data_IF_292876196448
#
_entry.id   IF_292876196448
#
_cell.length_a   1.000
_cell.length_b   1.000
_cell.length_c   1.000
_cell.angle_alpha   90.00
_cell.angle_beta   90.00
_cell.angle_gamma   90.00
#
_symmetry.space_group_name_H-M   'P 1'
#
loop_
_entity.id
_entity.type
_entity.pdbx_description
1 polymer ?
#
# COMPACT_ATOMS: atom_id res chain seq x y z
N UNK A 1 18.89 -0.34 5.74
CA UNK A 1 16.96 -0.96 5.59
C UNK A 1 16.84 -0.87 4.32
N UNK A 2 16.22 -2.17 3.70
CA UNK A 2 15.68 -2.53 2.65
C UNK A 2 14.56 -1.21 1.90
N UNK A 3 14.45 -0.72 1.12
CA UNK A 3 13.83 0.46 0.59
C UNK A 3 12.49 -0.34 0.36
N UNK A 4 11.50 0.79 0.14
CA UNK A 4 10.11 -0.02 -0.12
C UNK A 4 9.39 -0.31 -1.55
N UNK A 5 9.28 -1.52 -2.41
CA UNK A 5 9.25 -1.34 -3.36
C UNK A 5 8.65 -0.71 -4.31
N UNK A 6 9.04 -0.58 -5.36
CA UNK A 6 7.89 0.11 -6.56
C UNK A 6 6.52 -0.15 -6.36
N UNK A 7 5.57 -0.05 -6.72
CA UNK A 7 4.16 -0.50 -7.45
C UNK A 7 4.67 -1.46 -8.55
N UNK A 8 3.86 -2.43 -8.63
CA UNK A 8 3.90 -3.20 -9.68
C UNK A 8 2.81 -2.40 -11.06
N UNK A 9 3.88 -2.79 -12.23
CA UNK A 9 2.59 -2.08 -13.15
C UNK A 9 1.27 -2.16 -13.23
N UNK A 10 0.31 -1.17 -13.28
CA UNK A 10 -1.06 -1.38 -13.97
C UNK A 10 -1.24 -1.04 -15.16
N UNK A 11 -1.95 -2.14 -16.15
CA UNK A 11 -3.03 -1.74 -16.69
C UNK A 11 -4.34 -1.49 -16.75
N UNK A 12 -5.22 -0.32 -17.28
CA UNK A 12 -6.47 -0.56 -17.38
C UNK A 12 -6.99 0.12 -18.69
N UNK A 13 -7.87 -0.90 -19.26
CA UNK A 13 -8.16 -0.36 -20.46
C UNK A 13 -7.62 -0.74 -21.80
N UNK A 14 -6.44 -1.34 -21.35
CA UNK A 14 -5.93 -1.37 -22.66
C UNK A 14 -4.78 -0.77 -22.41
N UNK A 15 -4.44 0.23 -21.30
CA UNK A 15 -3.47 1.09 -21.21
C UNK A 15 -2.54 0.93 -20.41
N UNK A 16 -1.36 0.63 -20.39
CA UNK A 16 -0.64 0.81 -19.65
C UNK A 16 0.56 -0.21 -20.59
N UNK A 17 1.94 0.09 -19.94
CA UNK A 17 3.57 -0.78 -20.16
C UNK A 17 3.17 -2.44 -19.75
N UNK A 18 3.59 -3.01 -20.86
CA UNK A 18 3.48 -4.50 -21.24
C UNK A 18 4.14 -5.00 -19.85
N UNK A 19 3.08 -6.12 -19.52
CA UNK A 19 3.17 -7.34 -17.71
C UNK A 19 2.79 -6.19 -16.68
N UNK A 20 2.19 -6.98 -15.87
CA UNK A 20 1.22 -5.89 -14.84
C UNK A 20 0.12 -6.88 -14.93
N UNK A 21 -0.71 -6.32 -13.69
CA UNK A 21 -2.11 -6.04 -13.26
C UNK A 21 -2.95 -5.43 -14.24
N UNK A 22 -4.09 -6.07 -14.92
CA UNK A 22 -5.09 -5.67 -15.87
C UNK A 22 -6.16 -5.26 -15.20
N UNK A 23 -6.79 -4.37 -15.09
CA UNK A 23 -8.32 -4.15 -15.08
C UNK A 23 -9.11 -3.11 -16.06
N UNK A 24 -10.81 -3.55 -16.08
CA UNK A 24 -11.21 -2.46 -16.58
C UNK A 24 -11.46 -1.31 -16.25
N UNK A 25 -12.04 -0.53 -17.00
CA UNK A 25 -12.29 0.86 -16.21
C UNK A 25 -13.17 1.14 -15.45
N UNK A 26 -14.65 -0.13 -15.25
CA UNK A 26 -15.27 -0.07 -14.24
C UNK A 26 -14.89 -0.46 -13.13
N UNK A 27 -13.91 -1.50 -13.14
CA UNK A 27 -13.37 -2.35 -11.99
C UNK A 27 -12.27 -1.37 -10.94
N UNK A 28 -11.67 -0.53 -11.53
CA UNK A 28 -10.41 0.22 -10.90
C UNK A 28 -11.41 0.79 -9.79
N UNK A 29 -12.54 1.40 -9.89
CA UNK A 29 -13.28 2.15 -8.18
C UNK A 29 -13.14 1.11 -7.25
N UNK A 30 -14.13 -0.58 -7.66
CA UNK A 30 -13.99 -1.22 -6.78
C UNK A 30 -12.57 -2.14 -6.19
N UNK A 31 -11.30 -1.63 -6.65
CA UNK A 31 -10.13 -2.40 -6.77
C UNK A 31 -9.82 -1.05 -5.79
N UNK A 32 -9.47 0.22 -5.98
CA UNK A 32 -9.09 1.35 -5.60
C UNK A 32 -9.80 0.89 -4.11
N UNK A 33 -11.26 1.34 -3.58
CA UNK A 33 -11.85 0.85 -2.62
C UNK A 33 -11.16 -0.17 -1.30
N UNK A 34 -11.16 -1.97 -2.24
CA UNK A 34 -10.54 -2.50 -1.47
C UNK A 34 -8.98 -2.77 -0.64
N UNK A 35 -8.19 -1.88 -1.94
CA UNK A 35 -6.83 -1.43 -1.20
C UNK A 35 -7.28 -0.52 0.20
N UNK A 36 -8.04 0.75 -0.31
CA UNK A 36 -8.52 1.53 1.01
C UNK A 36 -8.67 1.09 1.93
N UNK A 37 -9.56 0.15 1.75
CA UNK A 37 -10.04 -0.61 3.21
C UNK A 37 -9.01 -1.42 3.71
N UNK A 38 -8.06 -1.75 2.84
CA UNK A 38 -6.35 -2.65 3.34
C UNK A 38 -5.54 -1.57 3.83
N UNK A 39 -5.49 -0.80 3.31
CA UNK A 39 -4.71 0.46 4.26
C UNK A 39 -5.21 0.83 5.25
N UNK A 40 -6.89 0.96 6.00
CA UNK A 40 -7.30 1.12 6.89
C UNK A 40 -6.81 -0.22 8.14
N UNK A 41 -6.83 -0.98 7.72
CA UNK A 41 -6.91 -2.49 8.49
C UNK A 41 -4.89 -2.37 9.03
N UNK A 42 -4.76 -1.71 8.14
CA UNK A 42 -2.68 -1.53 7.73
C UNK A 42 -2.31 -0.72 8.90
N UNK A 43 -3.13 0.29 9.16
CA UNK A 43 -3.05 1.68 10.00
C UNK A 43 -3.45 1.46 11.99
N UNK A 44 -4.63 0.28 11.42
CA UNK A 44 -4.56 -0.06 12.89
C UNK A 44 -3.77 -1.40 13.14
N UNK A 45 -3.04 -2.27 12.78
CA UNK A 45 -2.68 -3.35 12.69
C UNK A 45 -1.00 -2.42 13.38
N UNK A 46 -0.46 -1.27 12.67
CA UNK A 46 0.65 -0.11 12.50
C UNK A 46 0.15 0.42 14.29
N UNK A 47 -0.99 0.89 14.43
CA UNK A 47 -0.82 1.10 16.04
C UNK A 47 -0.72 -0.34 16.75
N UNK A 48 -1.41 -1.11 16.75
CA UNK A 48 -0.94 -2.14 17.43
C UNK A 48 0.66 -2.28 17.18
N UNK A 49 1.41 -2.72 16.32
CA UNK A 49 2.38 -2.96 15.88
C UNK A 49 3.87 -1.85 17.41
N UNK A 50 3.12 -0.69 17.13
CA UNK A 50 3.70 0.31 18.25
C UNK A 50 3.59 -0.15 19.04
N UNK A 51 2.67 -0.88 20.29
CA UNK A 51 2.51 -1.02 21.16
C UNK A 51 3.21 -2.42 21.47
N UNK A 52 3.16 -2.83 20.48
CA UNK A 52 4.19 -4.16 20.95
C UNK A 52 6.13 -4.11 20.96
N UNK A 53 6.49 -2.84 20.23
CA UNK A 53 7.75 -2.31 20.18
C UNK A 53 8.35 -1.56 21.06
N UNK A 54 7.00 -1.43 21.69
CA UNK A 54 7.02 -0.29 23.48
C UNK A 54 7.04 -1.35 24.67
N UNK A 55 7.05 -2.69 24.85
CA UNK A 55 6.65 -3.03 25.45
C UNK A 55 7.48 -2.46 26.68
N UNK A 56 7.30 -2.95 28.18
CA UNK A 56 8.17 -2.75 29.06
C UNK A 56 8.30 -4.65 29.47
N UNK A 57 9.30 -3.96 30.76
CA UNK A 57 9.73 -5.53 31.58
C UNK A 57 8.73 -5.57 32.47
N UNK A 58 8.42 -6.26 33.27
CA UNK A 58 7.38 -6.17 34.57
C UNK A 58 8.39 -6.11 35.88
N UNK A 59 9.14 -6.34 35.96
CA UNK A 59 10.36 -6.03 37.15
C UNK A 59 11.68 -6.29 36.71
N UNK A 60 12.42 -5.67 37.28
CA UNK A 60 14.12 -5.68 37.29
C UNK A 60 14.61 -6.58 37.57
N UNK A 61 14.90 -7.51 36.72
CA UNK A 61 15.32 -9.01 37.25
C UNK A 61 15.76 -9.58 35.78
N UNK A 62 17.21 -10.42 35.80
CA UNK A 62 17.90 -10.92 34.51
C UNK A 62 16.60 -11.48 33.51
N UNK A 63 16.02 -12.58 33.91
CA UNK A 63 15.22 -13.08 32.75
C UNK A 63 14.20 -12.43 32.08
N UNK A 64 13.43 -10.89 33.04
CA UNK A 64 12.68 -10.01 32.25
C UNK A 64 13.79 -8.85 31.41
N UNK A 65 14.85 -8.76 31.95
CA UNK A 65 16.20 -7.70 31.27
C UNK A 65 16.21 -8.76 29.72
N UNK A 66 16.78 -9.75 29.79
CA UNK A 66 16.90 -10.61 28.88
C UNK A 66 15.55 -10.94 27.92
N UNK A 67 14.73 -10.76 27.84
CA UNK A 67 13.50 -11.04 27.22
C UNK A 67 12.82 -9.70 26.70
N UNK A 68 13.12 -8.97 27.33
CA UNK A 68 12.54 -7.71 26.77
C UNK A 68 14.08 -7.08 25.83
N UNK A 69 14.95 -7.20 26.43
CA UNK A 69 15.99 -6.30 25.45
C UNK A 69 16.90 -7.50 24.14
N UNK A 70 16.30 -8.92 23.96
CA UNK A 70 16.75 -9.44 23.22
C UNK A 70 15.58 -10.01 22.28
N UNK A 71 14.13 -10.49 22.72
CA UNK A 71 13.27 -10.88 22.17
C UNK A 71 12.40 -9.99 21.87
N UNK A 72 11.45 -9.19 22.93
CA UNK A 72 9.90 -8.80 22.36
C UNK A 72 10.76 -7.89 21.68
N UNK A 73 11.65 -6.17 22.41
CA UNK A 73 11.59 -5.13 21.72
C UNK A 73 12.17 -4.92 20.49
N UNK A 74 13.14 -6.22 19.92
CA UNK A 74 14.22 -6.29 18.22
C UNK A 74 12.82 -6.61 17.85
N UNK A 75 12.14 -7.75 17.80
CA UNK A 75 11.31 -8.19 16.86
C UNK A 75 10.31 -7.47 17.01
N UNK A 76 9.22 -6.73 18.10
CA UNK A 76 8.62 -5.61 18.08
C UNK A 76 8.94 -4.30 17.00
N UNK A 77 10.03 -3.69 17.32
CA UNK A 77 10.66 -2.83 15.95
C UNK A 77 10.64 -3.27 14.54
N UNK A 78 11.00 -4.61 14.57
CA UNK A 78 11.11 -5.07 13.08
C UNK A 78 9.64 -5.48 12.42
N UNK A 79 8.57 -5.91 13.74
CA UNK A 79 7.29 -5.28 13.26
C UNK A 79 6.76 -4.15 12.65
N UNK A 80 6.99 -3.47 13.44
CA UNK A 80 6.78 -1.87 13.33
C UNK A 80 6.99 -1.77 11.70
N UNK A 81 8.27 -1.61 11.93
CA UNK A 81 9.14 -1.68 10.08
C UNK A 81 8.67 -2.15 9.27
N UNK A 82 8.47 -3.22 9.37
CA UNK A 82 7.47 -4.13 8.20
C UNK A 82 6.02 -3.29 7.80
N UNK A 83 4.97 -2.97 8.83
CA UNK A 83 4.07 -2.44 8.58
C UNK A 83 4.02 -1.09 8.26
N UNK A 84 4.96 -0.02 8.53
CA UNK A 84 5.39 0.89 7.70
C UNK A 84 5.47 0.85 6.30
N UNK A 85 6.29 -0.14 5.95
CA UNK A 85 6.61 -0.48 4.81
C UNK A 85 5.26 -0.63 4.18
N UNK A 86 4.79 -1.30 4.39
CA UNK A 86 3.54 -2.31 3.78
C UNK A 86 2.42 -1.03 4.14
N UNK A 87 1.94 -0.30 4.79
CA UNK A 87 1.01 1.03 4.51
C UNK A 87 1.65 2.20 3.65
N UNK A 88 3.23 2.27 3.12
CA UNK A 88 3.67 2.68 2.22
C UNK A 88 3.18 2.53 0.70
N UNK A 89 3.45 1.06 0.70
CA UNK A 89 3.39 0.54 -0.50
C UNK A 89 1.75 0.04 -1.21
N UNK A 90 1.33 -0.02 0.03
CA UNK A 90 -0.62 0.17 -0.18
C UNK A 90 -0.90 1.67 -0.90
N UNK A 91 -0.32 3.15 -0.22
CA UNK A 91 -0.40 4.34 -0.03
C UNK A 91 -0.05 4.45 -1.97
N UNK A 92 1.37 3.97 -1.93
CA UNK A 92 1.82 4.38 -3.64
C UNK A 92 0.99 3.54 -4.60
N UNK A 93 0.13 1.90 -4.12
CA UNK A 93 -0.45 1.28 -4.95
C UNK A 93 -1.71 2.34 -5.63
N UNK A 94 -2.57 2.95 -3.82
CA UNK A 94 -3.67 3.11 -4.79
C UNK A 94 -3.48 5.08 -5.36
N UNK A 95 -2.37 5.50 -4.82
CA UNK A 95 -2.24 6.59 -6.07
C UNK A 95 -1.85 6.22 -7.23
N UNK A 96 -1.03 5.27 -7.60
CA UNK A 96 -0.77 4.30 -9.23
C UNK A 96 -2.09 4.01 -9.97
N UNK A 97 -3.01 3.45 -8.99
CA UNK A 97 -4.50 3.18 -9.66
C UNK A 97 -5.31 4.43 -9.73
N UNK A 98 -5.06 5.13 -8.89
CA UNK A 98 -5.92 6.04 -9.60
C UNK A 98 -5.28 7.48 -10.70
N UNK A 99 -4.02 7.77 -10.84
CA UNK A 99 -2.97 7.86 -11.74
C UNK A 99 -3.41 7.14 -13.03
N UNK A 100 -4.01 6.07 -12.57
CA UNK A 100 -4.18 4.99 -14.15
C UNK A 100 -5.72 5.16 -14.58
N UNK A 101 -6.43 5.25 -13.71
CA UNK A 101 -7.53 5.98 -13.86
C UNK A 101 -7.70 7.19 -14.64
N UNK A 102 -7.34 8.44 -14.31
CA UNK A 102 -7.71 9.47 -14.40
C UNK A 102 -7.01 9.40 -15.87
N UNK A 103 -5.93 8.50 -16.47
CA UNK A 103 -5.49 8.78 -17.87
C UNK A 103 -6.45 8.20 -19.16
N UNK A 104 -7.10 7.06 -18.02
CA UNK A 104 -7.97 6.91 -19.54
C UNK A 104 -9.63 8.25 -19.57
N UNK A 105 -9.71 8.11 -18.48
CA UNK A 105 -10.53 9.47 -18.59
C UNK A 105 -10.62 10.47 -19.54
N UNK A 106 -8.70 11.26 -19.57
CA UNK A 106 -8.25 11.86 -20.52
C UNK A 106 -8.57 11.16 -22.03
N UNK A 107 -7.78 10.26 -22.24
CA UNK A 107 -7.78 9.79 -23.53
C UNK A 107 -8.98 9.44 -24.18
N UNK A 108 -9.81 8.68 -23.16
CA UNK A 108 -11.42 8.70 -24.03
C UNK A 108 -12.38 9.82 -23.62
N UNK A 109 -12.15 11.12 -23.60
CA UNK A 109 -12.38 12.43 -23.99
C UNK A 109 -11.88 12.77 -25.12
N UNK A 110 -10.77 12.38 -24.85
CA UNK A 110 -9.51 12.90 -26.36
C UNK A 110 -10.16 12.31 -27.73
N UNK A 111 -10.11 10.87 -27.74
CA UNK A 111 -11.28 10.35 -28.55
C UNK A 111 -12.54 10.74 -29.01
N UNK A 112 -13.35 10.91 -28.35
CA UNK A 112 -14.73 11.68 -28.55
C UNK A 112 -14.51 12.60 -28.94
N UNK A 113 -13.79 13.84 -28.51
CA UNK A 113 -14.02 14.93 -29.22
C UNK A 113 -13.16 15.01 -30.58
N UNK A 114 -11.84 13.69 -31.05
CA UNK A 114 -11.49 13.95 -32.72
C UNK A 114 -12.90 13.34 -33.26
N UNK A 115 -13.64 12.54 -32.52
CA UNK A 115 -14.87 11.94 -33.50
C UNK A 115 -15.68 12.86 -33.78
N UNK A 116 -15.84 13.59 -33.12
CA UNK A 116 -16.92 14.71 -33.24
C UNK A 116 -16.64 16.14 -34.04
N UNK A 117 -15.12 15.83 -34.21
CA UNK A 117 -14.57 17.13 -35.02
C UNK A 117 -14.71 16.76 -36.70
N UNK A 118 -14.83 15.41 -36.60
CA UNK A 118 -14.53 14.50 -38.00
C UNK A 118 -15.94 14.06 -38.28
N UNK A 119 -16.72 14.39 -37.91
CA UNK A 119 -18.23 14.23 -38.62
C UNK A 119 -19.03 15.31 -38.67
#
# INVERSE_FOLDING_TARGET
MAEVPPPAPIQVGGYGPAGGYKFSADEVDSVITKWQDLLDNLNDDLANARVIATVKRPADEPASNDFIDKGANPSGQTLLDQHHKMVQYVNNYITALKAAKNKITVTEQENRDSLGKKG
#
